data_IF_869578861776
#
_entry.id   IF_869578861776
#
_cell.length_a   1.000
_cell.length_b   1.000
_cell.length_c   1.000
_cell.angle_alpha   90.00
_cell.angle_beta   90.00
_cell.angle_gamma   90.00
#
_symmetry.space_group_name_H-M   'P 1'
#
loop_
_entity.id
_entity.type
_entity.pdbx_description
1 polymer ?
#
# COMPACT_ATOMS: atom_id res chain seq x y z
N UNK A 1 -16.39 -69.90 -46.55
CA UNK A 1 -15.32 -69.64 -45.08
C UNK A 1 -15.26 -68.00 -44.83
N UNK A 2 -15.80 -67.50 -44.09
CA UNK A 2 -16.23 -66.67 -42.60
C UNK A 2 -15.02 -65.47 -42.98
N UNK A 3 -15.05 -64.16 -43.15
CA UNK A 3 -14.96 -63.68 -41.71
C UNK A 3 -15.30 -62.44 -41.86
N UNK A 4 -16.61 -61.82 -41.25
CA UNK A 4 -17.31 -60.29 -40.98
C UNK A 4 -16.45 -59.56 -40.81
N UNK A 5 -15.64 -58.74 -41.06
CA UNK A 5 -15.12 -57.41 -40.06
C UNK A 5 -15.65 -55.87 -40.35
N UNK A 6 -17.14 -55.50 -39.28
CA UNK A 6 -17.52 -54.63 -38.62
C UNK A 6 -16.28 -53.49 -38.56
N UNK A 7 -16.81 -52.39 -39.16
CA UNK A 7 -15.81 -50.96 -39.13
C UNK A 7 -17.32 -50.00 -38.70
N UNK A 8 -17.14 -50.10 -37.30
CA UNK A 8 -17.96 -48.75 -36.42
C UNK A 8 -17.42 -47.48 -37.26
N UNK A 9 -18.51 -46.80 -37.47
CA UNK A 9 -18.55 -45.11 -37.43
C UNK A 9 -18.20 -44.77 -36.41
N UNK A 10 -16.61 -43.74 -35.75
CA UNK A 10 -17.11 -43.23 -34.88
C UNK A 10 -16.89 -41.82 -35.44
N UNK A 11 -17.97 -40.97 -34.91
CA UNK A 11 -18.87 -39.53 -34.72
C UNK A 11 -17.97 -39.02 -34.30
N UNK A 12 -16.94 -38.12 -34.89
CA UNK A 12 -15.89 -36.86 -34.56
C UNK A 12 -17.28 -36.21 -34.01
N UNK A 13 -17.20 -36.44 -32.76
CA UNK A 13 -18.02 -34.71 -32.23
C UNK A 13 -17.16 -33.37 -32.37
N UNK A 14 -17.54 -32.94 -33.01
CA UNK A 14 -17.05 -30.92 -33.07
C UNK A 14 -17.06 -30.28 -32.05
N UNK A 15 -16.42 -30.69 -30.49
CA UNK A 15 -16.33 -29.88 -30.00
C UNK A 15 -15.49 -28.61 -29.73
N UNK A 16 -16.71 -27.69 -30.12
CA UNK A 16 -16.24 -26.59 -29.60
C UNK A 16 -15.45 -26.12 -28.89
N UNK A 17 -14.78 -26.12 -28.61
CA UNK A 17 -13.45 -25.51 -27.94
C UNK A 17 -14.02 -23.76 -27.61
N UNK A 18 -15.12 -23.13 -26.98
CA UNK A 18 -14.98 -22.01 -26.68
C UNK A 18 -13.57 -21.32 -26.25
N UNK A 19 -13.12 -21.20 -26.86
CA UNK A 19 -11.79 -20.21 -26.42
C UNK A 19 -12.27 -18.85 -25.93
N UNK A 20 -12.03 -18.73 -24.97
CA UNK A 20 -12.24 -17.55 -23.85
C UNK A 20 -11.06 -16.48 -24.57
N UNK A 21 -11.24 -15.79 -25.45
CA UNK A 21 -10.36 -15.03 -25.53
C UNK A 21 -9.43 -14.35 -24.14
N UNK A 22 -8.90 -14.65 -23.64
CA UNK A 22 -8.24 -13.83 -22.57
C UNK A 22 -8.73 -12.35 -22.64
N UNK A 23 -9.86 -12.20 -21.16
CA UNK A 23 -10.19 -11.22 -21.17
C UNK A 23 -8.93 -10.19 -20.78
N UNK A 24 -8.56 -9.52 -22.35
CA UNK A 24 -7.36 -8.11 -21.63
C UNK A 24 -8.30 -7.06 -20.58
N UNK A 25 -8.24 -7.95 -19.37
CA UNK A 25 -8.66 -6.45 -18.44
C UNK A 25 -7.62 -5.55 -18.72
N UNK A 26 -7.63 -4.52 -19.69
CA UNK A 26 -7.21 -3.20 -20.20
C UNK A 26 -6.78 -2.78 -18.42
N UNK A 27 -5.47 -2.63 -17.94
CA UNK A 27 -5.21 -2.21 -16.82
C UNK A 27 -5.43 -0.53 -16.95
N UNK A 28 -6.80 -0.22 -15.99
CA UNK A 28 -7.33 1.06 -16.09
C UNK A 28 -7.25 1.39 -14.47
N UNK A 29 -6.74 0.68 -13.41
CA UNK A 29 -6.41 1.03 -12.01
C UNK A 29 -6.21 2.37 -11.66
N UNK A 30 -7.25 3.11 -11.27
CA UNK A 30 -6.97 4.84 -11.35
C UNK A 30 -7.25 5.55 -9.93
N UNK A 31 -6.73 5.29 -9.22
CA UNK A 31 -6.54 6.02 -7.89
C UNK A 31 -7.05 7.51 -8.35
N UNK A 32 -8.49 8.49 -7.27
CA UNK A 32 -8.28 9.19 -7.21
C UNK A 32 -8.35 9.98 -6.43
N UNK A 33 -7.67 11.20 -5.80
CA UNK A 33 -7.37 11.77 -4.65
C UNK A 33 -8.17 12.94 -3.89
N UNK A 34 -8.84 12.99 -3.07
CA UNK A 34 -9.58 14.02 -2.63
C UNK A 34 -9.30 14.70 -1.78
N UNK A 35 -9.30 16.22 -1.65
CA UNK A 35 -8.94 17.47 -0.62
C UNK A 35 -10.36 18.29 -0.77
N UNK A 36 -10.85 18.40 0.51
CA UNK A 36 -12.25 19.56 0.34
C UNK A 36 -11.45 20.69 1.43
N UNK A 37 -11.12 21.62 1.51
CA UNK A 37 -11.27 22.68 2.20
C UNK A 37 -12.19 22.98 3.63
N UNK A 38 -11.60 23.17 4.99
CA UNK A 38 -12.26 23.14 5.91
C UNK A 38 -13.61 24.33 5.34
N UNK A 39 -13.50 25.32 5.06
CA UNK A 39 -14.63 26.88 4.28
C UNK A 39 -15.33 25.79 3.74
N UNK A 40 -15.26 25.08 3.05
CA UNK A 40 -16.13 24.51 1.74
C UNK A 40 -16.83 23.04 2.13
N UNK A 41 -16.76 22.83 3.56
CA UNK A 41 -17.57 21.71 3.97
C UNK A 41 -18.93 22.64 4.55
N UNK A 42 -20.07 21.77 5.01
CA UNK A 42 -20.96 22.05 5.67
C UNK A 42 -20.95 22.18 7.09
N UNK A 43 -19.95 21.61 7.88
CA UNK A 43 -19.95 21.59 9.15
C UNK A 43 -18.76 21.94 9.70
N UNK A 44 -17.63 22.61 8.44
CA UNK A 44 -16.50 23.48 9.38
C UNK A 44 -15.19 22.26 9.05
N UNK A 45 -15.50 20.68 8.27
CA UNK A 45 -14.25 19.57 8.74
C UNK A 45 -13.46 20.28 7.53
N UNK A 46 -12.12 20.08 7.18
CA UNK A 46 -11.36 19.11 6.31
C UNK A 46 -11.04 17.88 6.06
N UNK A 47 -11.32 17.80 4.48
CA UNK A 47 -11.27 16.33 4.31
C UNK A 47 -10.39 16.12 3.07
N UNK A 48 -9.60 14.95 3.57
CA UNK A 48 -8.86 14.32 2.75
C UNK A 48 -8.77 12.67 2.17
N UNK A 49 -9.27 12.55 1.35
CA UNK A 49 -9.84 11.27 0.71
C UNK A 49 -9.25 10.62 -0.88
N UNK A 50 -9.87 9.31 -0.33
CA UNK A 50 -9.12 8.15 -2.13
C UNK A 50 -10.19 7.27 -2.41
N UNK A 51 -10.19 7.15 -3.72
CA UNK A 51 -10.65 5.62 -3.89
C UNK A 51 -9.17 5.54 -4.44
N UNK A 52 -9.06 4.21 -3.51
CA UNK A 52 -7.85 3.13 -4.19
C UNK A 52 -8.46 2.52 -5.27
N UNK A 53 -7.89 1.72 -6.35
CA UNK A 53 -8.06 1.35 -7.44
C UNK A 53 -6.90 0.47 -8.07
N UNK A 54 -7.10 -0.96 -7.56
CA UNK A 54 -6.06 -1.95 -7.41
C UNK A 54 -6.09 -3.36 -7.67
N UNK A 55 -5.82 -3.87 -8.59
CA UNK A 55 -6.06 -5.75 -8.77
C UNK A 55 -4.62 -6.09 -9.07
N UNK A 56 -4.49 -7.12 -7.78
CA UNK A 56 -4.50 -7.58 -6.77
C UNK A 56 -4.37 -6.43 -5.66
N UNK A 57 -5.10 -5.64 -5.19
CA UNK A 57 -4.98 -4.70 -3.33
C UNK A 57 -5.60 -5.42 -2.31
N UNK A 58 -5.22 -5.78 -0.87
CA UNK A 58 -5.35 -5.94 0.11
C UNK A 58 -6.50 -4.83 0.67
N UNK A 59 -7.54 -5.22 0.65
CA UNK A 59 -8.70 -4.20 1.22
C UNK A 59 -9.20 -3.98 2.82
N UNK A 60 -8.48 -4.72 3.26
CA UNK A 60 -8.54 -4.38 5.00
C UNK A 60 -8.05 -3.21 5.69
N UNK A 61 -9.11 -2.47 6.49
CA UNK A 61 -8.60 -1.81 6.94
C UNK A 61 -8.72 -2.47 8.35
N UNK A 62 -6.86 -1.67 8.43
CA UNK A 62 -6.41 -1.78 10.02
C UNK A 62 -6.45 -0.81 11.02
N UNK A 63 -6.54 -1.04 12.34
CA UNK A 63 -6.17 -0.45 13.06
C UNK A 63 -5.01 -0.68 13.80
N UNK A 64 -4.39 0.09 13.58
CA UNK A 64 -2.94 0.34 14.24
C UNK A 64 -2.85 0.83 15.63
N UNK A 65 -2.93 -0.01 16.57
CA UNK A 65 -2.99 0.65 18.38
C UNK A 65 -1.30 1.90 18.47
N UNK A 66 -1.56 3.00 19.32
CA UNK A 66 -0.99 3.69 19.91
C UNK A 66 0.12 3.05 20.53
N UNK A 67 1.53 2.85 20.25
CA UNK A 67 2.67 2.49 20.90
C UNK A 67 4.06 2.99 21.43
N UNK A 68 4.48 3.01 22.69
CA UNK A 68 5.20 3.68 23.27
C UNK A 68 6.49 3.16 22.94
N UNK A 69 7.72 4.19 22.33
CA UNK A 69 8.85 4.07 22.46
C UNK A 69 10.03 4.66 23.47
N UNK A 70 10.46 3.69 23.66
CA UNK A 70 11.73 3.92 24.51
C UNK A 70 12.99 4.33 23.85
N UNK A 71 13.92 4.77 24.44
CA UNK A 71 15.37 5.36 23.69
C UNK A 71 16.25 4.55 23.00
N UNK A 72 16.08 4.97 21.80
CA UNK A 72 16.58 4.30 20.42
C UNK A 72 16.18 3.03 20.10
N UNK A 73 14.71 3.13 20.34
CA UNK A 73 13.54 1.84 19.94
C UNK A 73 13.55 2.26 18.29
N UNK A 74 13.09 1.62 17.49
CA UNK A 74 13.15 1.33 16.39
C UNK A 74 11.23 0.84 15.71
N UNK A 75 11.25 1.67 14.44
CA UNK A 75 10.11 1.20 13.51
C UNK A 75 10.43 0.42 12.36
N UNK A 76 10.39 -1.06 12.28
CA UNK A 76 10.80 -1.60 11.23
C UNK A 76 9.87 -0.91 10.19
N UNK A 77 10.46 -1.16 8.52
CA UNK A 77 9.86 -0.91 7.10
C UNK A 77 9.33 -1.84 6.50
N UNK A 78 9.11 -2.38 5.84
CA UNK A 78 8.35 -3.11 5.20
C UNK A 78 8.10 -2.50 3.45
N UNK A 79 8.39 -3.59 2.56
CA UNK A 79 8.66 -3.01 1.20
C UNK A 79 6.99 -3.26 1.00
N UNK A 80 6.79 -2.26 -0.33
CA UNK A 80 5.47 -2.29 -0.91
C UNK A 80 5.31 -3.70 -1.42
N UNK A 81 3.77 -3.89 -0.62
CA UNK A 81 3.20 -5.39 -1.50
C UNK A 81 1.99 -5.15 -1.22
N UNK A 82 1.50 -5.56 -2.53
CA UNK A 82 -0.38 -5.12 -2.50
C UNK A 82 -1.22 -5.97 -2.39
N UNK A 83 -0.71 -7.47 -2.58
CA UNK A 83 -1.59 -8.30 -2.06
C UNK A 83 -2.01 -9.02 -0.52
N UNK A 84 -2.87 -9.40 -0.40
CA UNK A 84 -2.92 -10.23 0.64
C UNK A 84 -2.21 -11.27 1.41
N UNK A 85 -1.76 -10.91 2.17
CA UNK A 85 -1.31 -9.82 3.51
C UNK A 85 -0.42 -9.16 2.84
N UNK A 86 -0.83 -7.65 3.18
CA UNK A 86 -0.06 -6.79 2.85
C UNK A 86 1.45 -6.94 3.37
N UNK A 87 1.21 -7.33 5.03
CA UNK A 87 2.19 -7.62 5.74
C UNK A 87 1.69 -8.22 6.90
N UNK A 88 2.48 -9.19 7.78
CA UNK A 88 2.38 -10.28 7.83
C UNK A 88 3.49 -9.82 9.77
N UNK A 89 2.70 -9.01 11.00
CA UNK A 89 3.26 -8.29 11.44
C UNK A 89 2.54 -8.30 12.71
N UNK A 90 2.76 -9.33 13.97
CA UNK A 90 1.36 -9.05 15.24
C UNK A 90 2.06 -8.04 15.94
N UNK A 91 3.04 -7.97 15.68
CA UNK A 91 3.90 -6.61 16.75
C UNK A 91 3.27 -5.21 16.13
N UNK A 92 3.03 -4.58 14.96
CA UNK A 92 2.26 -3.79 14.28
C UNK A 92 0.96 -3.53 15.03
N UNK A 93 0.06 -4.86 14.34
CA UNK A 93 -1.10 -4.61 14.96
C UNK A 93 -1.91 -6.31 15.26
N UNK A 94 -2.44 -6.55 15.94
CA UNK A 94 -3.97 -7.86 15.82
C UNK A 94 -3.72 -7.98 14.48
N UNK A 95 -4.72 -7.20 13.91
CA UNK A 95 -4.97 -7.29 12.60
C UNK A 95 -4.36 -7.87 11.48
N UNK A 96 -2.51 -7.96 11.96
CA UNK A 96 -1.58 -8.47 10.98
C UNK A 96 -1.05 -9.56 11.26
N UNK A 97 -1.55 -10.03 12.15
CA UNK A 97 -1.18 -11.63 12.99
C UNK A 97 -1.14 -12.37 11.39
N UNK A 98 -0.53 -13.51 11.73
CA UNK A 98 -0.78 -14.24 10.73
C UNK A 98 -2.14 -15.33 11.05
N UNK A 99 -2.88 -15.49 9.67
CA UNK A 99 -4.48 -16.17 10.22
C UNK A 99 -4.22 -17.58 9.50
N UNK A 100 -2.88 -18.11 9.05
CA UNK A 100 -2.38 -19.44 8.53
C UNK A 100 -0.91 -19.61 8.71
N UNK A 101 -0.66 -21.17 9.21
CA UNK A 101 0.64 -21.67 9.25
C UNK A 101 1.55 -20.99 8.01
N UNK A 102 0.94 -20.85 6.99
CA UNK A 102 1.87 -20.51 5.33
C UNK A 102 1.90 -19.31 5.47
N UNK A 103 1.39 -17.70 5.85
CA UNK A 103 1.73 -16.25 5.87
C UNK A 103 2.99 -16.55 7.05
N UNK A 104 4.09 -16.03 6.27
CA UNK A 104 5.31 -16.29 7.40
C UNK A 104 5.28 -14.29 7.66
N UNK A 105 6.19 -14.06 8.56
CA UNK A 105 6.53 -13.10 9.36
C UNK A 105 7.25 -12.48 7.91
N UNK A 106 6.85 -10.77 7.29
CA UNK A 106 6.98 -9.99 6.77
C UNK A 106 8.93 -9.62 6.91
N UNK A 107 9.46 -9.62 6.08
CA UNK A 107 10.84 -9.13 6.62
C UNK A 107 11.24 -7.72 6.47
N UNK A 108 11.16 -6.57 7.64
CA UNK A 108 11.49 -5.59 7.36
C UNK A 108 12.94 -5.49 6.48
N UNK A 109 12.94 -4.20 5.27
CA UNK A 109 13.94 -3.79 4.74
C UNK A 109 14.76 -2.61 5.43
N UNK A 110 14.09 -2.38 6.35
CA UNK A 110 15.40 -1.23 6.80
C UNK A 110 14.28 -0.86 8.28
N UNK A 111 14.95 -0.07 9.43
CA UNK A 111 14.66 0.68 10.33
C UNK A 111 14.90 2.01 10.53
N UNK A 112 13.80 2.82 11.43
CA UNK A 112 14.23 4.03 11.24
C UNK A 112 13.79 4.27 13.01
N UNK A 113 14.48 5.72 13.55
CA UNK A 113 14.28 5.51 14.82
C UNK A 113 13.21 6.77 15.21
N UNK A 114 12.60 5.83 16.10
CA UNK A 114 11.20 6.31 16.79
C UNK A 114 11.24 7.78 17.56
N UNK A 115 10.45 8.40 17.98
CA UNK A 115 10.22 9.46 19.05
C UNK A 115 10.32 8.98 20.24
N UNK A 116 10.58 9.13 21.41
CA UNK A 116 10.48 8.48 22.54
C UNK A 116 8.87 8.75 23.16
N UNK A 117 7.99 8.35 23.81
CA UNK A 117 6.26 8.23 24.41
C UNK A 117 5.92 7.68 23.67
N UNK A 118 4.49 7.84 23.19
CA UNK A 118 3.64 7.27 23.20
C UNK A 118 3.34 7.90 21.88
N UNK A 119 3.18 7.03 20.98
CA UNK A 119 2.58 7.69 18.97
C UNK A 119 0.77 7.68 18.95
N UNK A 120 0.32 8.26 17.96
CA UNK A 120 -1.18 8.33 17.82
C UNK A 120 -1.07 6.82 17.37
N UNK A 121 -2.44 6.32 17.60
CA UNK A 121 -3.29 5.27 16.69
C UNK A 121 -3.55 5.91 15.51
N UNK A 122 -3.39 4.98 14.53
CA UNK A 122 -3.81 5.23 13.12
C UNK A 122 -4.69 4.10 12.26
N UNK A 123 -5.23 4.54 11.69
CA UNK A 123 -5.83 3.58 10.33
C UNK A 123 -5.16 3.20 9.33
N UNK A 124 -5.06 2.07 8.62
CA UNK A 124 -3.84 1.94 8.06
C UNK A 124 -4.59 1.16 6.67
N UNK A 125 -4.61 1.15 5.65
CA UNK A 125 -5.23 0.68 4.32
C UNK A 125 -4.29 0.24 2.83
N UNK A 126 -4.40 0.64 1.99
CA UNK A 126 -3.62 0.48 1.08
C UNK A 126 -2.37 1.46 1.19
N UNK A 127 -2.93 2.43 2.11
CA UNK A 127 -1.77 3.62 2.47
C UNK A 127 -2.43 4.25 3.86
N UNK A 128 -1.93 5.08 4.91
CA UNK A 128 -2.09 5.24 6.05
C UNK A 128 -3.43 6.33 5.82
N UNK A 129 -4.66 5.80 6.24
CA UNK A 129 -6.10 6.83 6.01
C UNK A 129 -6.08 8.22 7.22
N UNK A 130 -5.56 7.95 8.38
CA UNK A 130 -6.04 8.56 9.01
C UNK A 130 -5.61 8.22 10.79
N UNK A 131 -5.56 9.34 11.62
CA UNK A 131 -5.18 9.42 12.75
C UNK A 131 -6.07 9.55 14.03
N UNK A 132 -5.87 9.34 15.29
CA UNK A 132 -6.51 9.56 16.76
C UNK A 132 -6.41 11.15 16.69
N UNK A 133 -5.77 11.95 16.30
CA UNK A 133 -5.48 13.34 16.39
C UNK A 133 -6.59 13.82 15.32
N UNK A 134 -7.09 13.11 14.83
CA UNK A 134 -7.80 13.77 13.45
C UNK A 134 -7.19 14.33 11.66
N UNK A 135 -5.69 13.88 11.73
CA UNK A 135 -5.13 13.67 10.71
C UNK A 135 -5.91 12.80 9.70
N UNK A 136 -6.06 13.04 8.54
CA UNK A 136 -6.09 11.88 7.69
C UNK A 136 -5.51 12.37 6.17
N UNK A 137 -5.48 11.31 5.39
CA UNK A 137 -4.49 11.00 4.64
C UNK A 137 -5.79 10.80 3.00
N UNK A 138 -4.98 11.19 2.14
CA UNK A 138 -5.65 10.67 0.10
C UNK A 138 -4.87 10.06 -0.04
N UNK A 139 -4.47 9.48 -1.50
CA UNK A 139 -3.47 8.54 -1.83
C UNK A 139 -4.31 8.55 -3.31
N UNK A 140 -3.09 9.31 -4.58
CA UNK A 140 -3.26 9.12 -5.79
C UNK A 140 -1.94 8.90 -6.75
N UNK A 141 -1.89 8.10 -7.35
CA UNK A 141 -0.43 7.43 -7.78
C UNK A 141 -0.57 8.60 -9.05
N UNK A 142 0.53 9.33 -9.20
CA UNK A 142 0.93 9.72 -10.47
C UNK A 142 2.38 9.37 -11.15
N UNK A 143 3.06 10.06 -12.25
CA UNK A 143 4.12 9.88 -13.18
C UNK A 143 5.58 10.79 -12.08
N UNK A 144 6.28 9.66 -12.06
CA UNK A 144 7.49 10.16 -11.32
C UNK A 144 8.63 10.50 -12.34
N UNK A 145 9.31 11.49 -12.52
CA UNK A 145 11.14 11.96 -13.09
C UNK A 145 11.80 11.00 -12.77
N UNK A 146 11.91 10.66 -11.63
CA UNK A 146 12.89 9.97 -10.96
C UNK A 146 12.18 8.50 -10.15
N UNK A 147 12.97 7.82 -10.50
CA UNK A 147 12.29 6.22 -10.11
C UNK A 147 13.63 5.50 -9.08
N UNK A 148 13.14 5.23 -8.54
CA UNK A 148 14.19 4.42 -7.16
C UNK A 148 13.26 2.32 -7.63
N UNK A 149 14.47 1.50 -6.87
CA UNK A 149 14.13 0.23 -6.54
C UNK A 149 13.88 0.08 -4.70
N UNK A 150 13.22 -0.76 -3.86
CA UNK A 150 13.44 -0.99 -2.85
C UNK A 150 15.07 -1.65 -2.57
N UNK A 151 15.33 -0.89 -1.34
CA UNK A 151 16.54 -1.09 -0.78
C UNK A 151 17.03 -2.93 -0.71
N UNK A 152 18.00 -2.91 -1.85
CA UNK A 152 18.26 -4.67 -1.57
C UNK A 152 18.27 -4.95 -2.79
N UNK A 153 17.45 -4.23 -3.48
CA UNK A 153 17.03 -4.85 -5.14
C UNK A 153 17.96 -4.00 -6.17
N UNK A 154 18.56 -2.82 -5.52
CA UNK A 154 19.58 -2.13 -6.31
C UNK A 154 20.96 -2.82 -6.56
N UNK A 155 21.79 -2.76 -7.19
CA UNK A 155 23.14 -3.04 -7.78
C UNK A 155 23.97 -3.01 -6.41
N UNK A 156 24.50 -3.66 -5.90
CA UNK A 156 25.26 -3.94 -4.67
C UNK A 156 24.74 -3.93 -3.31
N UNK A 157 22.77 -4.35 -3.19
CA UNK A 157 22.12 -4.24 -2.18
C UNK A 157 21.62 -2.26 -2.34
N UNK A 158 21.84 -1.58 -2.98
CA UNK A 158 21.53 -0.09 -2.94
C UNK A 158 20.06 -0.29 -3.14
N UNK A 159 19.13 1.06 -2.97
CA UNK A 159 17.79 1.27 -3.29
C UNK A 159 17.59 2.44 -1.93
N UNK A 160 16.33 2.62 -2.37
CA UNK A 160 15.54 3.45 -1.47
C UNK A 160 14.64 2.94 -0.43
N UNK A 161 14.80 3.39 0.72
CA UNK A 161 13.96 2.37 1.74
C UNK A 161 12.28 2.65 1.88
N UNK A 162 11.45 3.75 1.61
CA UNK A 162 10.52 4.12 1.75
C UNK A 162 10.10 4.72 -0.08
N UNK A 163 8.56 3.59 0.02
CA UNK A 163 7.30 3.89 -0.57
C UNK A 163 6.17 4.69 -0.06
N UNK A 164 5.31 5.10 -0.43
CA UNK A 164 4.52 6.01 0.27
C UNK A 164 3.63 5.75 1.16
N UNK A 165 2.94 3.86 1.15
CA UNK A 165 2.36 3.94 2.49
C UNK A 165 3.40 3.88 3.60
N UNK A 166 4.27 3.27 4.21
CA UNK A 166 5.18 3.23 5.10
C UNK A 166 5.31 4.76 5.85
N UNK A 167 5.43 5.89 4.32
CA UNK A 167 5.93 7.58 4.63
C UNK A 167 4.57 7.78 5.44
N UNK A 168 3.41 7.53 4.83
CA UNK A 168 2.22 8.03 5.26
C UNK A 168 2.01 7.14 6.46
N UNK A 169 1.64 6.09 7.10
CA UNK A 169 1.86 5.19 8.21
C UNK A 169 2.88 6.22 9.44
N UNK A 170 3.94 6.30 9.18
CA UNK A 170 4.58 6.37 10.16
C UNK A 170 4.42 8.12 10.18
N UNK A 171 3.84 9.20 9.65
CA UNK A 171 3.62 10.23 9.65
C UNK A 171 2.11 10.49 10.33
N UNK A 172 0.81 9.59 10.38
CA UNK A 172 -0.15 9.36 10.91
C UNK A 172 0.23 8.62 12.30
N UNK A 173 1.26 8.24 12.90
CA UNK A 173 1.64 7.63 14.04
C UNK A 173 2.53 8.31 14.67
N UNK A 174 3.04 9.33 14.20
CA UNK A 174 4.18 10.79 14.89
C UNK A 174 3.11 11.93 14.85
N UNK A 175 2.49 12.31 14.07
CA UNK A 175 2.26 13.64 14.24
C UNK A 175 0.49 14.19 14.38
N UNK A 176 0.15 15.16 14.50
CA UNK A 176 -1.15 15.74 14.39
C UNK A 176 -1.63 16.51 13.84
N UNK A 177 -0.69 17.19 12.75
CA UNK A 177 -1.32 18.08 12.05
C UNK A 177 -0.62 17.79 10.63
N UNK A 178 -1.42 18.47 9.38
CA UNK A 178 -0.37 18.17 8.33
C UNK A 178 0.30 18.47 7.84
N UNK A 179 0.69 19.93 7.87
CA UNK A 179 1.92 20.15 8.01
C UNK A 179 3.64 19.43 8.80
N UNK A 180 3.33 19.15 9.86
CA UNK A 180 3.92 17.62 10.37
C UNK A 180 4.20 16.54 9.16
N UNK A 181 3.13 16.05 9.16
CA UNK A 181 3.11 14.73 8.57
C UNK A 181 3.59 15.41 6.83
N UNK A 182 3.34 16.61 6.38
CA UNK A 182 4.54 16.92 4.93
C UNK A 182 5.93 16.91 5.05
N UNK A 183 6.05 17.66 6.44
CA UNK A 183 7.81 17.81 6.88
C UNK A 183 8.47 16.36 7.35
N UNK A 184 7.07 15.55 7.49
CA UNK A 184 8.44 14.17 8.07
C UNK A 184 8.39 13.29 7.20
N UNK A 185 6.93 13.12 6.49
CA UNK A 185 7.52 12.74 4.86
C UNK A 185 8.34 12.96 3.74
N UNK A 186 8.63 14.19 4.01
CA UNK A 186 9.64 14.55 2.92
C UNK A 186 11.14 14.54 3.79
N UNK A 187 11.23 14.70 4.69
CA UNK A 187 12.83 14.50 5.90
C UNK A 187 13.12 13.29 5.70
N UNK A 188 12.27 12.51 5.85
CA UNK A 188 12.38 10.80 5.38
C UNK A 188 12.77 10.58 4.20
N UNK A 189 12.07 11.11 3.14
CA UNK A 189 12.65 10.35 2.05
C UNK A 189 13.50 11.09 1.37
N UNK A 190 14.13 11.81 1.98
CA UNK A 190 14.99 13.08 1.34
C UNK A 190 16.61 12.15 2.59
N UNK A 191 16.29 11.46 3.68
CA UNK A 191 17.68 11.04 4.19
C UNK A 191 17.39 9.62 3.52
N UNK A 192 16.59 8.70 3.31
CA UNK A 192 16.82 7.68 3.50
C UNK A 192 15.90 7.09 1.64
N UNK A 193 15.64 7.97 1.14
CA UNK A 193 15.62 7.45 -0.46
C UNK A 193 13.62 7.06 -0.43
N UNK A 194 12.70 7.51 -1.24
CA UNK A 194 11.91 7.29 -1.84
C UNK A 194 11.94 5.76 -3.31
N UNK A 195 11.25 5.30 -3.38
CA UNK A 195 10.60 4.43 -4.75
C UNK A 195 9.40 4.79 -4.73
N UNK A 196 8.79 4.86 -6.11
CA UNK A 196 7.49 4.24 -6.39
C UNK A 196 7.54 3.22 -6.90
N UNK A 197 6.54 2.79 -8.01
CA UNK A 197 6.14 1.47 -8.46
C UNK A 197 7.28 1.37 -9.72
N UNK A 198 7.62 0.13 -9.99
CA UNK A 198 8.76 -0.08 -11.17
C UNK A 198 8.20 0.64 -12.42
N UNK A 199 8.39 1.93 -12.76
CA UNK A 199 8.04 2.00 -14.15
C UNK A 199 7.64 4.20 -13.68
N UNK A 200 8.37 4.32 -14.80
CA UNK A 200 8.16 5.82 -14.44
C UNK A 200 6.36 6.90 -14.54
N UNK A 201 5.42 5.73 -15.09
CA UNK A 201 3.87 6.31 -14.96
C UNK A 201 3.61 6.16 -13.54
N UNK A 202 3.86 5.82 -12.80
CA UNK A 202 3.74 5.53 -11.38
C UNK A 202 4.80 5.24 -10.39
N UNK A 203 6.32 6.19 -10.76
CA UNK A 203 7.15 5.92 -10.38
C UNK A 203 6.95 7.44 -9.08
N UNK A 204 6.10 8.45 -8.82
CA UNK A 204 5.41 9.22 -7.84
C UNK A 204 4.27 8.83 -7.42
N UNK A 205 4.05 9.47 -6.38
CA UNK A 205 2.35 9.83 -5.31
C UNK A 205 2.18 10.80 -5.01
N UNK A 206 1.02 11.27 -5.09
CA UNK A 206 0.57 12.62 -4.43
C UNK A 206 -0.17 11.84 -3.66
N UNK A 207 -0.06 13.04 -2.30
CA UNK A 207 -1.10 13.14 -1.67
C UNK A 207 -1.77 13.97 -1.00
N UNK A 208 -3.20 14.23 -0.52
CA UNK A 208 -3.94 14.96 -0.06
C UNK A 208 -3.98 14.59 1.35
N UNK A 209 -3.90 15.99 2.48
CA UNK A 209 -3.45 15.52 3.33
C UNK A 209 -4.24 16.74 4.60
N UNK A 210 -5.44 16.42 5.37
CA UNK A 210 -6.00 17.02 5.79
C UNK A 210 -5.75 16.42 7.39
N UNK A 211 -6.30 18.01 8.73
CA UNK A 211 -6.23 17.80 9.78
C UNK A 211 -7.38 19.37 10.13
N UNK A 212 -7.38 19.73 11.35
CA UNK A 212 -8.68 20.05 11.90
C UNK A 212 -8.82 21.77 11.40
N UNK A 213 -7.66 22.25 10.39
CA UNK A 213 -7.78 23.22 10.55
C UNK A 213 -7.33 23.65 8.47
N UNK A 214 -6.38 22.91 8.29
CA UNK A 214 -5.56 22.24 6.93
C UNK A 214 -5.68 21.54 5.86
#
# INVERSE_FOLDING_TARGET
>A
MLSFVLVLLASVGLSRAVLSAPRDRLDHDHCTATAVDCAATADGGCIAATSADGSPLDFRMVYVPPKTYGPGEKRAVYKQFQNYPRIVDASRAPSYAPTSPDQKPSVPIGYIDMPEGTTYGYWDAAYGVMNEAGLSMGESSCSGRLSSVPKGDGPNGSGALFWVGELSDIALEVCSTARCAIQTMGKLAEEHGFYGSIGVKEAGEALTIADGTE
#
